data_IF_724958865317
#
_entry.id   IF_724958865317
#
_cell.length_a   1.000
_cell.length_b   1.000
_cell.length_c   1.000
_cell.angle_alpha   90.00
_cell.angle_beta   90.00
_cell.angle_gamma   90.00
#
_symmetry.space_group_name_H-M   'P 1'
#
loop_
_entity.id
_entity.type
_entity.pdbx_description
1 polymer ?
#
# COMPACT_ATOMS: atom_id res chain seq x y z
N UNK A 1 59.43 -3.53 -26.27
CA UNK A 1 59.72 -5.29 -26.96
C UNK A 1 59.08 -5.82 -28.11
N UNK A 2 57.91 -5.44 -28.18
CA UNK A 2 56.76 -5.50 -29.66
C UNK A 2 57.62 -4.72 -30.83
N UNK A 3 58.52 -4.14 -31.07
CA UNK A 3 59.17 -3.69 -32.24
C UNK A 3 59.68 -4.75 -33.36
N UNK A 4 60.07 -5.53 -32.82
CA UNK A 4 61.24 -7.34 -32.95
C UNK A 4 60.14 -8.23 -33.56
N UNK A 5 58.76 -8.17 -33.15
CA UNK A 5 57.66 -9.13 -33.55
C UNK A 5 57.71 -9.40 -34.68
N UNK A 6 57.17 -10.54 -35.21
CA UNK A 6 56.96 -11.06 -36.60
C UNK A 6 55.56 -10.37 -36.88
N UNK A 7 54.71 -10.10 -38.30
CA UNK A 7 53.48 -9.66 -38.38
C UNK A 7 52.56 -10.33 -37.49
N UNK A 8 52.66 -11.35 -37.67
CA UNK A 8 51.51 -12.32 -37.13
C UNK A 8 51.50 -12.24 -35.61
N UNK A 9 52.55 -11.89 -34.75
CA UNK A 9 52.13 -11.94 -33.60
C UNK A 9 51.56 -10.87 -33.11
N UNK A 10 51.67 -9.29 -33.76
CA UNK A 10 51.24 -7.66 -33.62
C UNK A 10 50.19 -7.84 -33.98
N UNK A 11 49.29 -9.08 -34.86
CA UNK A 11 47.76 -9.18 -34.95
C UNK A 11 47.32 -10.05 -34.28
N UNK A 12 47.97 -10.73 -33.72
CA UNK A 12 47.11 -12.04 -32.44
C UNK A 12 47.04 -11.32 -31.55
N UNK A 13 48.22 -10.60 -30.92
CA UNK A 13 48.01 -9.27 -30.10
C UNK A 13 46.73 -8.60 -29.98
N UNK A 14 46.70 -7.07 -30.88
CA UNK A 14 45.74 -6.92 -31.29
C UNK A 14 44.55 -7.14 -31.07
N UNK A 15 44.46 -8.16 -31.91
CA UNK A 15 42.98 -8.87 -31.92
C UNK A 15 42.98 -9.55 -30.14
N UNK A 16 43.47 -10.25 -29.55
CA UNK A 16 43.73 -10.57 -28.08
C UNK A 16 42.94 -9.35 -27.00
N UNK A 17 43.26 -8.52 -27.49
CA UNK A 17 43.30 -6.98 -26.83
C UNK A 17 42.01 -6.53 -26.63
N UNK A 18 41.69 -6.61 -27.74
CA UNK A 18 40.08 -6.12 -28.76
C UNK A 18 39.01 -7.01 -27.99
N UNK A 19 39.31 -7.46 -28.30
CA UNK A 19 38.94 -9.26 -27.71
C UNK A 19 38.75 -9.38 -26.09
N UNK A 20 39.44 -8.61 -25.50
CA UNK A 20 39.43 -8.30 -24.30
C UNK A 20 38.69 -7.41 -23.63
N UNK A 21 38.45 -5.76 -24.35
CA UNK A 21 38.06 -5.52 -24.11
C UNK A 21 36.46 -5.68 -24.40
N UNK A 22 35.87 -6.31 -25.46
CA UNK A 22 34.54 -6.48 -25.58
C UNK A 22 33.77 -7.66 -24.82
N UNK A 23 34.87 -8.25 -24.38
CA UNK A 23 35.07 -9.46 -22.90
C UNK A 23 34.32 -8.97 -21.75
N UNK A 24 35.30 -7.69 -21.06
CA UNK A 24 35.02 -7.04 -20.16
C UNK A 24 33.98 -5.56 -19.98
N UNK A 25 33.25 -5.52 -21.39
CA UNK A 25 32.25 -4.88 -21.71
C UNK A 25 30.92 -5.61 -21.64
N UNK A 26 30.90 -7.51 -22.45
CA UNK A 26 29.78 -8.07 -22.21
C UNK A 26 29.63 -8.02 -20.69
N UNK A 27 30.99 -8.46 -19.87
CA UNK A 27 30.47 -8.66 -18.57
C UNK A 27 29.99 -8.27 -17.42
N UNK A 28 30.53 -6.43 -18.15
CA UNK A 28 30.06 -5.08 -17.33
C UNK A 28 28.49 -5.17 -17.45
N UNK A 29 28.28 -5.60 -18.85
CA UNK A 29 26.45 -5.52 -19.64
C UNK A 29 26.42 -6.15 -19.08
N UNK A 30 26.09 -7.82 -18.85
CA UNK A 30 25.66 -8.83 -18.22
C UNK A 30 25.51 -8.49 -16.77
N UNK A 31 26.43 -7.91 -15.70
CA UNK A 31 25.92 -8.13 -14.98
C UNK A 31 25.65 -6.59 -13.90
N UNK A 32 25.02 -5.68 -14.70
CA UNK A 32 24.54 -3.91 -14.58
C UNK A 32 22.74 -4.95 -14.97
N UNK A 33 22.46 -5.75 -16.22
CA UNK A 33 21.02 -5.90 -16.21
C UNK A 33 21.02 -7.33 -15.66
N UNK A 34 21.96 -7.62 -14.60
CA UNK A 34 21.38 -8.95 -13.52
C UNK A 34 20.63 -7.53 -12.55
N UNK A 35 21.57 -7.28 -12.27
CA UNK A 35 21.24 -6.07 -10.93
C UNK A 35 19.90 -5.76 -11.15
N UNK A 36 19.59 -4.86 -12.32
CA UNK A 36 18.65 -3.99 -13.05
C UNK A 36 17.47 -5.04 -12.88
N UNK A 37 17.20 -6.00 -12.98
CA UNK A 37 16.40 -7.15 -13.14
C UNK A 37 15.78 -7.59 -11.53
N UNK A 38 16.84 -7.31 -10.43
CA UNK A 38 16.87 -7.78 -9.21
C UNK A 38 16.17 -6.50 -9.02
N UNK A 39 16.20 -5.13 -9.12
CA UNK A 39 15.07 -4.20 -8.76
C UNK A 39 14.09 -4.00 -9.07
N UNK A 40 13.77 -4.45 -10.41
CA UNK A 40 12.63 -4.57 -11.30
C UNK A 40 11.89 -5.28 -10.49
N UNK A 41 12.43 -6.72 -10.29
CA UNK A 41 11.52 -7.53 -9.74
C UNK A 41 11.14 -7.41 -8.32
N UNK A 42 11.95 -6.62 -7.24
CA UNK A 42 11.88 -6.08 -6.30
C UNK A 42 10.59 -5.07 -6.54
N UNK A 43 10.63 -4.54 -7.17
CA UNK A 43 9.49 -2.54 -6.99
C UNK A 43 8.33 -4.10 -7.59
N UNK A 44 8.34 -4.62 -8.49
CA UNK A 44 7.37 -5.21 -9.19
C UNK A 44 6.89 -6.20 -8.80
N UNK A 45 7.26 -7.05 -8.05
CA UNK A 45 6.59 -8.29 -6.79
C UNK A 45 7.19 -8.27 -5.54
N UNK A 46 7.12 -7.19 -4.93
CA UNK A 46 6.90 -6.55 -3.59
C UNK A 46 6.50 -5.48 -3.40
N UNK A 47 8.21 -4.25 -3.46
CA UNK A 47 7.33 -3.12 -2.94
C UNK A 47 5.59 -2.43 -3.38
N UNK A 48 5.58 -2.45 -5.34
CA UNK A 48 4.53 -1.96 -5.56
C UNK A 48 2.93 -3.27 -5.10
N UNK A 49 2.74 -4.15 -4.85
CA UNK A 49 2.16 -5.07 -4.33
C UNK A 49 1.88 -4.55 -2.83
N UNK A 50 2.64 -4.68 -2.30
CA UNK A 50 2.84 -4.26 -0.54
C UNK A 50 1.99 -2.91 -0.66
N UNK A 51 2.54 -1.62 -1.10
CA UNK A 51 2.23 0.04 -1.05
C UNK A 51 0.34 -0.48 -1.65
N UNK A 52 0.23 -0.67 -2.39
CA UNK A 52 -0.90 -0.87 -3.03
C UNK A 52 -2.19 -2.01 -2.59
N UNK A 53 -1.33 -2.46 -2.07
CA UNK A 53 -2.13 -4.06 -0.71
C UNK A 53 -2.43 -3.35 0.80
N UNK A 54 -1.88 -2.47 1.44
CA UNK A 54 -1.48 -1.71 2.44
C UNK A 54 -2.48 -0.44 2.30
N UNK A 55 -2.75 0.33 1.33
CA UNK A 55 -3.35 1.49 0.39
C UNK A 55 -4.68 0.91 0.02
N UNK A 56 -5.51 -0.53 -0.40
CA UNK A 56 -6.41 -1.06 -0.04
C UNK A 56 -7.17 -0.84 1.57
N UNK A 57 -6.67 -1.37 2.17
CA UNK A 57 -6.28 -1.24 3.83
C UNK A 57 -7.42 -0.25 4.21
N UNK A 58 -6.12 0.03 4.25
CA UNK A 58 -6.52 2.16 4.89
C UNK A 58 -7.53 2.96 3.78
N UNK A 59 -7.92 2.71 3.01
CA UNK A 59 -9.04 3.07 2.06
C UNK A 59 -10.05 2.37 2.38
N UNK A 60 -10.27 1.41 2.28
CA UNK A 60 -11.50 0.28 2.96
C UNK A 60 -11.97 0.52 4.55
N UNK A 61 -10.60 0.99 5.67
CA UNK A 61 -11.01 1.15 6.97
C UNK A 61 -11.85 2.82 6.94
N UNK A 62 -10.92 4.01 6.16
CA UNK A 62 -11.77 5.41 6.17
C UNK A 62 -13.10 5.01 5.60
N UNK A 63 -13.29 4.63 4.26
CA UNK A 63 -15.05 3.95 3.88
C UNK A 63 -15.78 3.19 4.29
N UNK A 64 -15.07 2.57 6.00
CA UNK A 64 -16.35 1.91 6.89
C UNK A 64 -16.53 3.58 7.92
N UNK A 65 -15.54 4.29 8.22
CA UNK A 65 -16.01 5.06 9.13
C UNK A 65 -16.69 6.02 8.52
N UNK A 66 -16.85 5.82 6.99
CA UNK A 66 -17.09 7.57 6.49
C UNK A 66 -19.01 7.09 6.89
N UNK A 67 -18.90 5.81 6.27
CA UNK A 67 -20.33 4.89 6.46
C UNK A 67 -20.70 4.77 7.74
N UNK A 68 -20.44 4.55 8.92
CA UNK A 68 -20.68 4.84 10.43
C UNK A 68 -21.29 5.73 10.34
N UNK A 69 -20.06 7.04 10.50
CA UNK A 69 -20.51 8.61 10.78
C UNK A 69 -22.26 8.82 9.56
N UNK A 70 -22.35 8.48 8.40
CA UNK A 70 -23.55 8.53 7.76
C UNK A 70 -25.02 7.97 8.39
N UNK A 71 -24.48 6.68 8.95
CA UNK A 71 -25.48 5.47 9.80
C UNK A 71 -25.71 7.05 11.01
N UNK A 72 -25.19 7.26 11.29
CA UNK A 72 -25.40 8.28 12.52
C UNK A 72 -26.21 9.26 12.33
N UNK A 73 -26.35 9.79 10.90
CA UNK A 73 -27.23 10.64 10.36
C UNK A 73 -28.91 10.37 10.69
N UNK A 74 -29.64 11.13 11.62
CA UNK A 74 -30.76 10.63 11.74
C UNK A 74 -31.88 10.75 10.45
N UNK A 75 -31.72 11.57 9.43
CA UNK A 75 -32.11 11.99 8.37
C UNK A 75 -32.26 10.89 7.30
N UNK A 76 -31.28 10.06 7.81
CA UNK A 76 -31.03 8.78 6.20
C UNK A 76 -32.81 8.25 6.39
N UNK A 77 -33.09 7.75 5.21
CA UNK A 77 -34.13 6.87 4.90
C UNK A 77 -33.21 5.30 4.91
N UNK A 78 -34.64 4.92 5.16
CA UNK A 78 -34.13 3.10 5.10
C UNK A 78 -33.14 2.86 3.84
N UNK A 79 -33.71 3.62 2.79
CA UNK A 79 -32.36 2.77 1.50
C UNK A 79 -31.58 3.50 1.31
N UNK A 80 -31.16 4.75 1.97
CA UNK A 80 -29.95 5.41 2.59
C UNK A 80 -29.36 4.66 3.20
N UNK A 81 -29.49 4.54 4.41
CA UNK A 81 -28.85 3.48 5.30
C UNK A 81 -29.00 2.40 4.46
N UNK A 82 -29.68 1.49 3.66
CA UNK A 82 -29.26 0.22 3.01
C UNK A 82 -28.15 0.42 2.41
N UNK A 83 -28.16 1.62 1.59
CA UNK A 83 -26.68 2.08 0.66
C UNK A 83 -25.46 1.92 1.64
N UNK A 84 -25.17 2.79 2.81
CA UNK A 84 -24.52 2.44 3.68
C UNK A 84 -23.57 0.92 4.09
N UNK A 85 -25.13 0.62 4.79
CA UNK A 85 -24.58 -0.61 4.85
C UNK A 85 -23.73 -1.45 3.60
N UNK A 86 -24.28 -1.42 2.35
CA UNK A 86 -23.90 -1.98 1.40
C UNK A 86 -22.37 -1.33 0.42
N UNK A 87 -22.16 -0.41 1.43
CA UNK A 87 -20.83 0.70 0.97
C UNK A 87 -19.82 -0.42 2.15
N UNK A 88 -20.22 -0.71 3.16
CA UNK A 88 -19.11 -0.95 4.37
C UNK A 88 -19.04 -2.63 3.91
N UNK A 89 -20.16 -3.07 3.54
CA UNK A 89 -19.88 -5.10 2.67
C UNK A 89 -18.66 -4.47 1.64
N UNK A 90 -18.81 -3.76 0.58
CA UNK A 90 -18.03 -3.70 0.02
C UNK A 90 -16.20 -3.25 0.22
N UNK A 91 -16.52 -2.44 1.30
CA UNK A 91 -14.84 -2.01 1.94
C UNK A 91 -14.39 -3.29 2.50
N UNK A 92 -15.13 -4.22 3.07
CA UNK A 92 -14.73 -5.31 3.80
C UNK A 92 -13.88 -6.30 2.44
N UNK A 93 -14.57 -6.39 1.01
CA UNK A 93 -14.03 -7.34 0.75
C UNK A 93 -13.03 -6.51 -0.13
N UNK A 94 -12.90 -5.06 -0.22
CA UNK A 94 -11.70 -4.29 -0.95
C UNK A 94 -10.33 -4.55 0.62
N UNK A 95 -10.98 -4.76 1.76
CA UNK A 95 -9.53 -4.78 2.85
C UNK A 95 -8.92 -6.21 2.37
N UNK A 96 -10.27 -7.60 2.18
CA UNK A 96 -9.50 -8.61 2.27
C UNK A 96 -8.79 -8.83 1.00
N UNK A 97 -8.67 -8.12 0.15
CA UNK A 97 -8.04 -8.24 -0.84
C UNK A 97 -6.90 -6.94 -0.93
N UNK A 98 -6.79 -6.48 -0.08
CA UNK A 98 -5.60 -5.82 0.53
C UNK A 98 -4.82 -7.11 1.33
N UNK A 99 -5.54 -7.07 2.35
CA UNK A 99 -4.37 -8.19 3.04
C UNK A 99 -4.03 -9.25 2.44
N UNK A 100 -5.19 -10.12 1.57
CA UNK A 100 -4.63 -11.11 0.52
C UNK A 100 -3.15 -10.74 -0.59
N UNK A 101 -3.13 -9.48 -1.15
CA UNK A 101 -2.57 -8.63 -1.71
C UNK A 101 -1.10 -8.41 -0.80
N UNK A 102 -1.28 -8.08 0.52
CA UNK A 102 0.15 -7.67 0.90
C UNK A 102 0.80 -9.08 1.89
N UNK A 103 0.19 -10.07 2.46
CA UNK A 103 0.52 -10.96 2.70
C UNK A 103 1.03 -11.99 2.05
N UNK A 104 1.18 -11.84 0.38
CA UNK A 104 1.97 -12.27 -0.62
C UNK A 104 3.02 -11.90 -0.51
N UNK A 105 3.66 -10.91 0.20
CA UNK A 105 4.37 -9.91 -0.48
C UNK A 105 5.97 -10.56 1.01
N UNK A 106 6.70 -10.08 0.52
CA UNK A 106 8.12 -11.09 1.41
C UNK A 106 8.35 -9.55 2.40
N UNK A 107 8.31 -9.87 3.41
CA UNK A 107 8.35 -8.78 4.59
C UNK A 107 9.69 -8.34 5.43
N UNK A 108 10.44 -7.85 5.27
CA UNK A 108 12.08 -7.18 5.93
C UNK A 108 11.54 -7.36 7.95
N UNK A 109 12.97 -7.55 8.11
CA UNK A 109 12.83 -7.60 9.80
C UNK A 109 11.88 -6.25 10.45
N UNK A 110 12.07 -5.28 10.01
CA UNK A 110 11.47 -4.55 10.21
C UNK A 110 9.91 -4.22 9.87
N UNK A 111 9.24 -4.41 8.28
CA UNK A 111 7.90 -4.10 8.43
C UNK A 111 7.66 -5.42 9.08
N UNK A 112 8.24 -6.94 9.37
CA UNK A 112 7.31 -7.75 9.92
C UNK A 112 7.07 -6.99 11.72
N UNK A 113 7.73 -6.33 12.33
CA UNK A 113 7.89 -5.74 13.37
C UNK A 113 6.04 -4.96 13.45
N UNK A 114 6.07 -3.83 12.85
CA UNK A 114 5.11 -3.27 12.34
C UNK A 114 4.22 -3.95 12.10
N UNK A 115 3.92 -5.00 11.01
CA UNK A 115 3.01 -5.47 11.09
C UNK A 115 2.66 -6.56 12.27
N UNK A 116 3.09 -6.93 13.00
CA UNK A 116 2.79 -7.67 13.54
C UNK A 116 2.35 -6.94 15.10
N UNK A 117 2.55 -5.59 15.24
CA UNK A 117 1.94 -4.38 15.83
C UNK A 117 0.52 -4.28 15.43
N UNK A 118 0.92 -4.21 13.97
CA UNK A 118 -0.81 -4.01 13.95
C UNK A 118 -2.24 -4.89 13.81
N UNK A 119 -1.43 -5.66 13.53
CA UNK A 119 -2.69 -7.06 13.54
C UNK A 119 -3.72 -7.05 15.10
N UNK A 120 -2.97 -6.70 15.97
CA UNK A 120 -3.95 -6.66 16.69
C UNK A 120 -4.42 -5.16 17.23
N UNK A 121 -4.09 -4.16 16.73
CA UNK A 121 -5.06 -2.92 16.96
C UNK A 121 -6.04 -3.05 15.79
N UNK A 122 -5.61 -3.80 14.34
CA UNK A 122 -6.81 -3.90 13.56
C UNK A 122 -8.11 -4.38 13.78
N UNK A 123 -7.71 -6.22 14.88
CA UNK A 123 -8.43 -6.86 15.30
C UNK A 123 -9.15 -5.86 16.50
N UNK A 124 -8.72 -5.31 16.89
CA UNK A 124 -9.47 -4.23 18.32
C UNK A 124 -10.42 -3.37 17.81
N UNK A 125 -9.63 -2.62 16.78
CA UNK A 125 -11.02 -1.42 15.90
C UNK A 125 -12.19 -2.43 14.86
N UNK A 126 -11.48 -3.45 14.50
CA UNK A 126 -12.52 -4.14 13.83
C UNK A 126 -13.50 -4.82 14.87
N UNK A 127 -13.60 -5.05 16.04
CA UNK A 127 -14.62 -5.58 16.97
C UNK A 127 -15.78 -4.65 17.37
N UNK A 128 -14.57 -3.30 17.52
CA UNK A 128 -15.96 -2.01 17.66
C UNK A 128 -16.55 -2.08 16.74
N UNK A 129 -16.37 -2.09 15.22
CA UNK A 129 -16.95 -1.59 14.51
C UNK A 129 -18.32 -2.79 13.95
N UNK A 130 -17.97 -4.58 14.36
CA UNK A 130 -19.13 -5.29 14.47
C UNK A 130 -19.79 -4.78 15.62
N UNK A 131 -19.29 -4.53 16.55
CA UNK A 131 -20.47 -3.86 17.59
C UNK A 131 -20.94 -2.56 17.42
N UNK A 132 -20.71 -1.77 16.50
CA UNK A 132 -21.68 -0.40 15.90
C UNK A 132 -22.25 -0.82 14.95
N UNK A 133 -22.21 -2.43 14.14
CA UNK A 133 -23.26 -2.74 13.11
C UNK A 133 -24.11 -3.89 13.79
N UNK A 134 -23.93 -4.31 15.52
CA UNK A 134 -24.90 -5.01 16.00
C UNK A 134 -26.05 -4.01 16.29
N UNK A 135 -25.74 -2.73 16.89
CA UNK A 135 -26.27 -1.81 17.59
C UNK A 135 -27.25 -0.61 16.01
N UNK A 136 -26.40 -0.81 15.09
CA UNK A 136 -27.24 -0.09 13.99
C UNK A 136 -28.31 -0.97 13.46
N UNK A 137 -27.85 -2.77 13.70
CA UNK A 137 -29.03 -3.30 13.30
C UNK A 137 -30.55 -3.80 14.43
N UNK A 138 -30.24 -3.15 15.48
CA UNK A 138 -30.94 -3.07 16.26
C UNK A 138 -31.79 -1.65 16.41
N UNK A 139 -30.99 -1.08 16.41
CA UNK A 139 -31.80 0.53 16.02
C UNK A 139 -32.65 0.09 14.42
N UNK A 140 -31.90 -0.89 13.87
CA UNK A 140 -32.87 -0.37 12.85
C UNK A 140 -33.95 -1.19 12.38
N UNK A 141 -34.23 -1.78 13.11
CA UNK A 141 -35.47 -2.76 13.54
C UNK A 141 -36.51 -2.00 14.48
N UNK A 142 -36.16 -0.87 15.01
CA UNK A 142 -37.17 -0.25 15.42
C UNK A 142 -38.05 1.02 14.68
N UNK A 143 -37.48 0.99 13.43
CA UNK A 143 -38.00 1.77 12.53
C UNK A 143 -38.08 3.20 12.72
N UNK A 144 -38.08 4.03 13.74
CA UNK A 144 -37.55 5.01 14.42
C UNK A 144 -36.36 5.52 13.98
N UNK A 145 -36.00 6.22 12.50
CA UNK A 145 -34.97 6.92 11.94
C UNK A 145 -34.61 8.26 12.73
N UNK A 146 -35.90 9.06 13.01
CA UNK A 146 -35.67 10.51 13.40
C UNK A 146 -36.43 10.11 14.87
N UNK A 147 -35.93 9.81 16.02
CA UNK A 147 -36.44 9.74 17.43
C UNK A 147 -36.35 10.87 18.27
N UNK A 148 -35.47 11.61 18.12
CA UNK A 148 -35.65 13.01 18.59
C UNK A 148 -37.08 13.49 17.99
N UNK A 149 -37.11 13.90 16.92
CA UNK A 149 -38.34 14.51 16.38
C UNK A 149 -39.31 13.93 16.75
N UNK A 150 -39.38 12.34 16.72
CA UNK A 150 -40.76 11.79 16.74
C UNK A 150 -41.13 11.89 18.17
N UNK A 151 -39.75 12.37 18.98
CA UNK A 151 -40.69 12.19 20.48
C UNK A 151 -41.14 13.72 20.58
N UNK A 152 -40.06 14.70 20.14
CA UNK A 152 -40.89 15.96 20.17
C UNK A 152 -42.07 16.27 19.39
N UNK A 153 -42.34 15.48 18.47
CA UNK A 153 -43.69 16.09 18.28
C UNK A 153 -44.92 15.34 18.86
N UNK A 154 -44.90 13.81 19.58
CA UNK A 154 -45.45 13.40 20.42
C UNK A 154 -45.93 14.35 22.28
N UNK A 155 -44.40 15.04 22.12
CA UNK A 155 -44.82 15.55 23.81
C UNK A 155 -45.84 16.72 22.79
N UNK A 156 -45.46 17.72 22.16
CA UNK A 156 -46.60 18.37 21.72
C UNK A 156 -48.02 18.28 21.15
N UNK A 157 -48.19 16.89 21.30
CA UNK A 157 -49.21 16.32 20.22
C UNK A 157 -49.86 16.28 22.08
N UNK A 158 -49.19 16.25 23.17
CA UNK A 158 -49.68 16.25 24.72
C UNK A 158 -50.05 14.11 24.99
N UNK A 159 -49.00 13.51 24.30
CA UNK A 159 -48.98 12.35 24.33
C UNK A 159 -47.97 11.58 25.05
N UNK A 160 -48.25 11.68 26.06
CA UNK A 160 -47.45 11.34 26.97
C UNK A 160 -46.66 9.88 27.28
N UNK A 161 -47.98 8.84 27.36
CA UNK A 161 -48.02 7.73 27.70
C UNK A 161 -49.06 6.69 26.40
N UNK A 162 -47.97 6.63 25.95
CA UNK A 162 -48.59 6.07 24.41
C UNK A 162 -47.34 4.63 24.66
N UNK A 163 -47.81 3.31 24.25
CA UNK A 163 -46.84 2.38 23.38
C UNK A 163 -45.90 2.98 21.96
N UNK A 164 -46.01 3.82 21.41
CA UNK A 164 -45.36 4.46 20.53
C UNK A 164 -44.41 5.39 21.25
N UNK A 165 -44.56 6.20 21.96
CA UNK A 165 -43.31 6.85 22.55
C UNK A 165 -42.24 6.05 23.54
N UNK A 166 -42.57 4.71 23.82
CA UNK A 166 -41.71 3.55 24.58
C UNK A 166 -41.06 2.93 23.19
N UNK A 167 -41.28 2.68 22.61
CA UNK A 167 -40.89 2.70 20.65
C UNK A 167 -39.46 3.76 20.80
N UNK A 168 -40.46 4.82 20.55
CA UNK A 168 -38.88 6.46 20.46
C UNK A 168 -38.25 6.30 21.59
N UNK A 169 -38.81 6.21 22.61
CA UNK A 169 -37.28 6.24 23.28
C UNK A 169 -36.41 4.72 23.65
N UNK A 170 -36.87 3.58 22.76
CA UNK A 170 -35.69 2.52 22.83
C UNK A 170 -35.25 2.94 21.59
N UNK A 171 -35.77 3.28 20.57
CA UNK A 171 -34.96 4.42 19.74
C UNK A 171 -33.79 5.14 19.81
N UNK A 172 -33.88 6.53 20.48
CA UNK A 172 -33.15 7.24 21.02
C UNK A 172 -32.32 6.63 22.01
N UNK A 173 -32.36 5.55 22.55
CA UNK A 173 -31.65 4.70 23.69
C UNK A 173 -30.45 4.15 22.83
N UNK A 174 -30.49 3.43 21.54
CA UNK A 174 -29.87 2.46 20.46
C UNK A 174 -29.37 3.50 19.54
N UNK A 175 -29.67 4.54 19.03
CA UNK A 175 -28.92 5.60 18.78
C UNK A 175 -27.72 6.40 19.13
N UNK A 176 -28.15 6.57 20.59
CA UNK A 176 -27.22 7.08 21.27
C UNK A 176 -26.37 5.93 22.04
N UNK A 177 -26.33 4.74 21.98
CA UNK A 177 -25.30 3.72 21.94
C UNK A 177 -24.22 3.65 20.86
N UNK A 178 -25.13 3.63 19.54
CA UNK A 178 -24.68 3.59 18.19
C UNK A 178 -23.39 4.44 18.11
N UNK A 179 -23.70 6.08 18.60
CA UNK A 179 -23.27 6.89 18.62
C UNK A 179 -22.16 7.10 19.49
N UNK A 180 -22.15 6.55 21.06
CA UNK A 180 -20.94 5.94 22.07
C UNK A 180 -20.13 5.54 21.49
N UNK A 181 -20.59 3.97 20.84
CA UNK A 181 -20.03 2.94 20.14
C UNK A 181 -19.01 3.58 19.27
N UNK A 182 -19.38 5.04 18.25
CA UNK A 182 -18.49 4.89 17.30
C UNK A 182 -17.35 6.01 17.82
N UNK A 183 -17.96 6.62 18.82
CA UNK A 183 -16.90 7.58 19.07
C UNK A 183 -15.77 6.70 20.45
N UNK A 184 -15.96 5.70 21.32
CA UNK A 184 -15.07 4.99 21.84
C UNK A 184 -14.06 4.25 21.08
N UNK A 185 -14.59 3.58 19.35
CA UNK A 185 -14.19 3.28 18.89
C UNK A 185 -13.10 3.88 17.71
N UNK A 186 -12.98 5.20 17.66
CA UNK A 186 -12.04 5.79 17.18
C UNK A 186 -10.41 6.26 17.39
N UNK A 187 -10.17 5.75 18.67
CA UNK A 187 -9.05 5.97 18.81
C UNK A 187 -8.33 4.58 18.67
N UNK A 188 -9.20 3.13 18.22
CA UNK A 188 -8.79 2.01 18.00
C UNK A 188 -8.51 2.15 16.31
N UNK A 189 -9.49 2.94 15.73
CA UNK A 189 -9.36 3.47 13.94
C UNK A 189 -8.04 3.95 14.43
N UNK A 190 -7.43 5.24 14.49
CA UNK A 190 -6.86 5.83 14.64
C UNK A 190 -5.00 5.21 14.91
N UNK A 191 -5.16 4.00 15.76
CA UNK A 191 -4.23 3.37 15.98
C UNK A 191 -3.71 2.50 15.35
N UNK A 192 -4.85 1.74 14.33
CA UNK A 192 -4.63 1.07 13.06
C UNK A 192 -4.15 1.76 12.11
N UNK A 193 -4.34 2.96 11.91
CA UNK A 193 -4.71 3.96 10.92
C UNK A 193 -2.78 4.34 11.05
N UNK A 194 -2.36 4.66 11.80
CA UNK A 194 -1.23 4.79 12.01
C UNK A 194 -0.10 3.71 11.89
N UNK A 195 -0.19 2.96 12.30
CA UNK A 195 0.45 1.54 12.00
C UNK A 195 0.29 0.99 10.50
N UNK A 196 -0.46 1.37 9.78
CA UNK A 196 -0.75 1.18 8.37
C UNK A 196 0.36 1.88 7.52
N UNK A 197 -0.08 3.39 7.75
CA UNK A 197 0.74 4.79 7.26
C UNK A 197 1.78 4.40 7.30
N UNK A 198 3.01 3.77 8.45
CA UNK A 198 4.20 3.84 8.59
C UNK A 198 4.61 1.90 7.86
N UNK A 199 3.76 1.48 7.68
CA UNK A 199 4.02 0.33 6.64
C UNK A 199 4.17 0.85 5.61
N UNK A 200 2.88 1.73 5.46
CA UNK A 200 3.10 1.88 4.08
C UNK A 200 3.87 3.01 3.39
N UNK A 201 4.85 4.09 4.32
CA UNK A 201 5.95 5.14 4.59
C UNK A 201 7.10 4.42 4.04
N UNK A 202 7.26 2.86 5.04
CA UNK A 202 8.11 1.74 5.01
C UNK A 202 8.69 1.48 3.64
N UNK A 203 7.33 0.73 3.15
CA UNK A 203 7.23 -0.31 1.83
C UNK A 203 7.74 0.94 0.55
N UNK A 204 7.29 2.35 0.58
CA UNK A 204 7.46 3.48 -0.40
C UNK A 204 9.00 4.08 -0.43
N UNK A 205 9.62 3.73 0.90
CA UNK A 205 10.70 4.35 1.64
C UNK A 205 12.00 2.98 0.81
N UNK A 206 11.35 1.86 0.84
CA UNK A 206 12.43 0.28 0.20
C UNK A 206 12.05 0.89 -1.39
N UNK A 207 11.04 1.02 -2.23
CA UNK A 207 11.25 1.28 -3.50
C UNK A 207 11.54 2.45 -4.24
N UNK A 208 12.09 3.87 -3.53
CA UNK A 208 12.60 4.54 -3.61
C UNK A 208 14.04 4.41 -3.84
N UNK A 209 14.60 3.85 -2.60
CA UNK A 209 15.44 3.34 -2.09
C UNK A 209 16.17 2.59 -3.61
N UNK A 210 15.56 1.53 -4.12
CA UNK A 210 15.79 0.31 -4.83
C UNK A 210 15.68 1.12 -6.39
N UNK A 211 14.98 2.18 -6.34
CA UNK A 211 15.18 2.85 -7.27
C UNK A 211 16.79 3.88 -7.95
N UNK A 212 16.73 4.53 -6.63
CA UNK A 212 18.33 5.60 -6.49
C UNK A 212 19.14 4.21 -6.93
N UNK A 213 19.29 3.03 -6.15
CA UNK A 213 20.57 2.05 -5.80
C UNK A 213 20.54 1.24 -7.67
N UNK A 214 19.46 1.40 -8.29
CA UNK A 214 19.47 0.88 -9.99
C UNK A 214 19.46 2.51 -11.03
N UNK A 215 19.70 3.62 -10.71
CA UNK A 215 19.81 4.67 -11.11
C UNK A 215 21.45 4.97 -11.40
N UNK A 216 22.10 4.58 -9.51
CA UNK A 216 23.28 4.48 -9.54
C UNK A 216 24.48 3.33 -10.23
N UNK A 217 23.46 2.22 -10.18
CA UNK A 217 24.18 1.69 -11.03
C UNK A 217 24.15 1.76 -12.21
N UNK A 218 22.96 1.76 -12.96
CA UNK A 218 23.32 2.43 -14.48
C UNK A 218 24.52 3.48 -14.80
N UNK A 219 24.68 4.44 -14.02
CA UNK A 219 25.14 5.59 -14.43
C UNK A 219 26.65 5.14 -14.34
N UNK A 220 27.11 4.01 -13.04
CA UNK A 220 28.18 3.59 -13.26
C UNK A 220 28.70 3.29 -13.86
N UNK A 221 27.61 1.89 -14.85
CA UNK A 221 27.99 1.06 -16.30
C UNK A 221 27.69 2.01 -17.38
N UNK A 222 27.21 2.55 -17.43
CA UNK A 222 27.43 3.95 -18.55
C UNK A 222 28.62 4.21 -18.56
N UNK A 223 29.54 4.64 -17.94
CA UNK A 223 30.72 5.64 -17.43
C UNK A 223 31.65 4.47 -18.13
N UNK A 224 31.74 3.42 -17.53
CA UNK A 224 32.42 2.71 -18.04
C UNK A 224 32.65 2.07 -19.57
N UNK A 225 31.23 1.77 -19.59
CA UNK A 225 30.84 1.55 -21.11
C UNK A 225 31.54 2.66 -22.04
N UNK A 226 31.40 3.62 -21.59
CA UNK A 226 31.52 4.55 -22.79
C UNK A 226 33.22 4.58 -22.77
N UNK A 227 33.97 4.80 -21.78
CA UNK A 227 35.47 4.34 -21.59
C UNK A 227 36.01 3.17 -22.69
N UNK A 228 35.17 1.82 -22.52
CA UNK A 228 35.44 0.80 -23.25
C UNK A 228 35.07 1.01 -24.80
N UNK A 229 33.80 1.93 -25.14
CA UNK A 229 33.77 2.44 -26.37
C UNK A 229 35.32 3.06 -27.09
N UNK A 230 35.71 4.24 -26.73
CA UNK A 230 36.45 4.99 -26.79
C UNK A 230 37.92 4.17 -26.88
N UNK A 231 38.58 3.65 -25.65
CA UNK A 231 39.57 2.85 -26.00
C UNK A 231 39.81 1.82 -27.23
N UNK A 232 38.82 1.15 -27.56
CA UNK A 232 38.74 0.08 -28.72
C UNK A 232 39.15 1.05 -29.79
N UNK A 233 38.78 2.02 -30.22
CA UNK A 233 39.10 2.29 -31.58
C UNK A 233 40.90 2.86 -31.39
N UNK A 234 40.87 3.82 -29.99
CA UNK A 234 42.25 4.72 -29.96
C UNK A 234 43.41 3.70 -30.01
N UNK A 235 42.92 2.13 -29.25
CA UNK A 235 43.88 0.64 -29.33
C UNK A 235 44.16 0.40 -30.62
N UNK A 236 43.49 0.20 -31.36
CA UNK A 236 43.08 0.21 -33.15
C UNK A 236 44.13 1.32 -33.65
N UNK A 237 44.07 2.31 -33.44
CA UNK A 237 44.89 3.18 -34.27
C UNK A 237 46.20 3.01 -33.47
N UNK A 238 46.34 3.32 -32.11
CA UNK A 238 47.79 2.86 -31.44
C UNK A 238 48.75 1.75 -32.34
N UNK A 239 48.03 0.68 -32.47
CA UNK A 239 48.56 -0.88 -33.02
C UNK A 239 48.81 -0.65 -34.72
N UNK A 240 47.55 0.42 -35.24
CA UNK A 240 47.81 0.18 -36.85
C UNK A 240 49.37 1.65 -36.74
N UNK A 241 49.31 2.31 -35.75
CA UNK A 241 50.15 3.26 -36.23
C UNK A 241 51.50 3.32 -35.60
N UNK A 242 51.91 2.30 -34.46
CA UNK A 242 52.95 2.11 -33.81
C UNK A 242 53.40 0.69 -34.58
N UNK A 243 52.62 -0.13 -35.45
CA UNK A 243 53.44 -1.58 -36.21
C UNK A 243 53.68 -1.28 -37.96
#
# INVERSE_FOLDING_TARGET
MLKNASLQARLITAFLFIGLIVFIVALVGWSTNHRLSSSINTLTTNSLPSVIGLWKINEGQTQIESSERALLNINLNQSQRNTEITRIKKAWEQIDRGFKQYDATEKNSEEKAIYSELLPKWDEWKQGQERFMQLNQEFSQLGVFNPIGAELELLRQGRTDTPELLTIKRANNAFNQMSQQAEENRPRFEAATELLLKDIELNEGIAIATEEAANKDIANSTFWLIIALILGPLTAIIFGGLF
#
